data_IF_367847158938
#
_entry.id   IF_367847158938
#
_cell.length_a   1.000
_cell.length_b   1.000
_cell.length_c   1.000
_cell.angle_alpha   90.00
_cell.angle_beta   90.00
_cell.angle_gamma   90.00
#
_symmetry.space_group_name_H-M   'P 1'
#
loop_
_entity.id
_entity.type
_entity.pdbx_description
1 polymer ?
#
# COMPACT_ATOMS: atom_id res chain seq x y z
N UNK A 1 -14.99 -6.48 -34.99
CA UNK A 1 -15.09 -6.03 -33.55
C UNK A 1 -13.79 -6.20 -33.24
N UNK A 2 -13.32 -4.83 -32.57
CA UNK A 2 -11.65 -5.10 -31.60
C UNK A 2 -12.31 -5.79 -30.29
N UNK A 3 -11.46 -6.64 -30.28
CA UNK A 3 -11.34 -7.79 -29.20
C UNK A 3 -10.92 -6.50 -27.87
N UNK A 4 -11.44 -6.90 -26.79
CA UNK A 4 -11.32 -6.13 -25.66
C UNK A 4 -10.38 -6.46 -25.27
N UNK A 5 -9.14 -5.63 -24.70
CA UNK A 5 -8.03 -6.16 -23.70
C UNK A 5 -8.32 -6.75 -22.89
N UNK A 6 -7.64 -7.72 -22.10
CA UNK A 6 -7.64 -8.45 -20.66
C UNK A 6 -7.93 -7.20 -19.75
N UNK A 7 -7.18 -6.38 -19.39
CA UNK A 7 -7.70 -4.95 -18.74
C UNK A 7 -8.65 -4.09 -18.83
N UNK A 8 -9.28 -4.25 -19.98
CA UNK A 8 -11.26 -3.92 -20.12
C UNK A 8 -11.36 -5.00 -19.79
N UNK A 9 -11.37 -5.92 -19.90
CA UNK A 9 -12.75 -7.04 -19.64
C UNK A 9 -12.58 -7.14 -17.98
N UNK A 10 -11.73 -7.00 -17.90
CA UNK A 10 -11.63 -6.78 -16.07
C UNK A 10 -11.77 -5.72 -15.54
N UNK A 11 -11.76 -4.59 -16.08
CA UNK A 11 -12.63 -3.34 -15.78
C UNK A 11 -14.27 -3.17 -15.68
N UNK A 12 -14.76 -4.32 -16.80
CA UNK A 12 -16.36 -4.27 -16.49
C UNK A 12 -16.50 -5.14 -15.55
N UNK A 13 -16.01 -5.84 -15.16
CA UNK A 13 -16.29 -7.07 -14.18
C UNK A 13 -16.19 -6.62 -12.71
N UNK A 14 -15.08 -5.57 -12.51
CA UNK A 14 -14.43 -4.77 -11.14
C UNK A 14 -15.30 -4.51 -10.65
N UNK A 15 -15.82 -4.65 -8.53
CA UNK A 15 -16.43 -4.42 -8.31
C UNK A 15 -16.01 -2.79 -7.55
N UNK A 16 -14.94 -2.70 -8.09
CA UNK A 16 -13.90 -1.35 -7.53
C UNK A 16 -13.36 -0.92 -8.69
N UNK A 17 -12.89 0.54 -9.18
CA UNK A 17 -11.80 0.72 -9.64
C UNK A 17 -11.47 2.12 -9.23
N UNK A 18 -10.20 2.48 -9.88
CA UNK A 18 -9.67 3.84 -9.21
C UNK A 18 -8.81 4.38 -10.25
N UNK A 19 -8.37 5.35 -10.15
CA UNK A 19 -7.13 5.80 -11.34
C UNK A 19 -6.10 5.42 -10.48
N UNK A 20 -5.08 5.04 -11.56
CA UNK A 20 -3.71 4.88 -11.09
C UNK A 20 -2.94 6.40 -11.07
N UNK A 21 -2.20 6.55 -9.71
CA UNK A 21 -1.67 7.54 -9.54
C UNK A 21 -0.23 7.65 -10.44
N UNK A 22 0.27 6.33 -10.18
CA UNK A 22 1.56 6.22 -11.39
C UNK A 22 1.41 5.93 -12.43
N UNK A 23 0.45 6.43 -13.27
CA UNK A 23 0.23 6.23 -14.72
C UNK A 23 1.05 6.60 -15.49
N UNK A 24 1.91 5.59 -16.00
CA UNK A 24 2.97 5.90 -17.09
C UNK A 24 4.61 5.29 -16.58
N UNK A 25 4.35 5.35 -15.33
CA UNK A 25 5.37 4.96 -14.56
C UNK A 25 5.83 3.73 -14.34
N UNK A 26 4.61 2.97 -13.45
CA UNK A 26 4.86 1.73 -13.23
C UNK A 26 4.12 0.26 -14.56
N UNK A 27 3.75 1.11 -15.83
CA UNK A 27 3.02 0.13 -16.83
C UNK A 27 1.93 -0.20 -16.75
N UNK A 28 1.10 0.07 -15.83
CA UNK A 28 -0.19 -0.30 -15.37
C UNK A 28 -1.48 0.48 -16.26
N UNK A 29 -1.94 0.27 -16.34
CA UNK A 29 -3.70 0.99 -17.11
C UNK A 29 -3.67 2.36 -16.35
N UNK A 30 -4.41 3.49 -17.10
CA UNK A 30 -4.80 4.43 -16.17
C UNK A 30 -5.99 4.47 -15.34
N UNK A 31 -6.68 3.18 -15.36
CA UNK A 31 -7.51 2.42 -14.35
C UNK A 31 -7.11 1.27 -14.20
N UNK A 32 -7.76 1.36 -12.81
CA UNK A 32 -7.00 -0.16 -11.98
C UNK A 32 -8.56 -0.44 -11.17
N UNK A 33 -8.32 -2.31 -11.47
CA UNK A 33 -9.55 -2.82 -10.94
C UNK A 33 -9.29 -3.27 -9.38
N UNK A 34 -10.26 -3.49 -9.12
CA UNK A 34 -10.54 -4.60 -7.49
C UNK A 34 -9.00 -4.31 -6.89
N UNK A 35 -8.66 -5.33 -6.34
CA UNK A 35 -7.36 -5.62 -5.83
C UNK A 35 -5.93 -4.27 -6.15
N UNK A 36 -5.50 -3.95 -7.18
CA UNK A 36 -4.95 -3.24 -8.04
C UNK A 36 -5.44 -1.36 -7.39
N UNK A 37 -6.84 -1.77 -7.16
CA UNK A 37 -6.93 -0.44 -6.96
C UNK A 37 -6.62 -0.24 -5.41
N UNK A 38 -7.27 -1.20 -5.33
CA UNK A 38 -6.88 -1.08 -3.17
C UNK A 38 -4.95 -1.01 -3.31
N UNK A 39 -4.32 -1.30 -3.81
CA UNK A 39 -3.25 -1.52 -3.35
C UNK A 39 -2.49 -0.45 -3.74
N UNK A 40 -2.55 -0.06 -5.57
CA UNK A 40 -1.74 1.17 -6.27
C UNK A 40 -2.31 2.52 -5.22
N UNK A 41 -3.65 2.57 -4.99
CA UNK A 41 -4.37 3.57 -4.76
C UNK A 41 -4.79 4.04 -3.29
N UNK A 42 -5.57 2.98 -2.89
CA UNK A 42 -6.06 3.55 -1.67
C UNK A 42 -4.38 3.46 -0.28
N UNK A 43 -4.05 2.24 -0.41
CA UNK A 43 -2.43 1.66 0.35
C UNK A 43 -1.90 2.35 0.41
N UNK A 44 -1.37 3.17 -1.05
CA UNK A 44 -0.42 3.89 -1.35
C UNK A 44 -0.83 5.13 -0.48
N UNK A 45 -1.87 6.21 -0.12
CA UNK A 45 -2.52 7.44 -0.03
C UNK A 45 -3.07 7.10 1.60
N UNK A 46 -2.83 5.84 2.04
CA UNK A 46 -2.73 5.51 3.15
C UNK A 46 -1.63 5.65 3.74
N UNK A 47 -0.35 4.88 3.65
CA UNK A 47 0.82 5.31 3.81
C UNK A 47 1.77 6.20 3.53
N UNK A 48 0.77 7.68 2.82
CA UNK A 48 1.81 8.29 2.67
C UNK A 48 0.93 9.56 3.46
N UNK A 49 0.29 9.32 3.81
CA UNK A 49 -0.59 9.63 5.08
C UNK A 49 -0.27 10.01 6.57
N UNK A 50 0.60 11.08 6.75
CA UNK A 50 0.63 11.16 8.51
C UNK A 50 -0.45 11.47 9.14
N UNK A 51 -0.10 10.53 9.98
CA UNK A 51 -1.55 10.86 11.35
C UNK A 51 -1.38 12.43 11.63
N UNK A 52 -3.06 12.82 11.44
CA UNK A 52 -3.52 14.28 11.78
C UNK A 52 -3.38 15.08 11.04
N UNK A 53 -2.47 15.11 9.52
CA UNK A 53 -2.57 15.59 8.38
C UNK A 53 -3.87 15.96 7.87
N UNK A 54 -4.72 14.88 7.91
CA UNK A 54 -6.10 15.25 7.96
C UNK A 54 -6.89 15.90 8.32
N UNK A 55 -6.30 16.92 9.27
CA UNK A 55 -6.77 17.64 10.30
C UNK A 55 -7.98 18.23 10.32
N UNK A 56 -9.00 16.89 10.63
CA UNK A 56 -10.02 16.85 10.75
C UNK A 56 -10.63 16.41 11.47
N UNK A 57 -12.15 17.40 11.19
CA UNK A 57 -13.40 16.76 12.02
C UNK A 57 -13.71 15.68 11.97
N UNK A 58 -13.41 14.46 11.28
CA UNK A 58 -14.17 13.44 10.50
C UNK A 58 -12.90 12.24 10.92
N UNK A 59 -11.93 12.47 10.89
CA UNK A 59 -11.22 11.33 11.69
C UNK A 59 -9.46 11.66 11.60
N UNK A 60 -9.15 12.46 12.95
CA UNK A 60 -7.75 13.06 12.70
C UNK A 60 -6.67 11.47 12.45
N UNK A 61 -6.74 10.49 13.16
CA UNK A 61 -6.30 9.02 13.33
C UNK A 61 -6.28 8.59 12.14
N UNK A 62 -6.39 9.13 10.69
CA UNK A 62 -6.24 8.13 9.91
C UNK A 62 -4.83 8.42 9.68
N UNK A 63 -4.14 7.29 8.75
CA UNK A 63 -3.03 7.54 8.38
C UNK A 63 -1.98 6.65 9.40
N UNK A 64 -0.52 7.20 8.80
CA UNK A 64 0.91 6.22 9.14
C UNK A 64 1.32 7.12 9.81
N UNK A 65 2.10 6.12 11.09
CA UNK A 65 3.09 6.78 11.87
C UNK A 65 4.49 6.97 10.87
N UNK A 66 4.71 6.47 9.63
CA UNK A 66 5.78 5.82 8.84
C UNK A 66 6.80 7.44 8.79
N UNK A 67 6.24 8.11 8.70
CA UNK A 67 6.92 9.92 9.47
C UNK A 67 7.89 9.77 9.86
N UNK A 68 7.54 9.68 11.38
CA UNK A 68 8.16 9.31 12.72
C UNK A 68 9.48 8.92 12.45
N UNK A 69 9.10 7.82 11.92
CA UNK A 69 10.49 6.90 12.07
C UNK A 69 11.64 6.71 10.82
N UNK A 70 11.27 7.81 9.98
CA UNK A 70 12.37 7.99 9.17
C UNK A 70 13.10 8.90 9.62
N UNK A 71 13.31 9.72 10.95
CA UNK A 71 13.92 9.71 11.46
C UNK A 71 14.82 9.02 12.56
N UNK A 72 14.63 8.26 12.52
CA UNK A 72 15.38 7.20 13.43
C UNK A 72 16.44 6.55 12.86
N UNK A 73 17.74 5.90 13.39
CA UNK A 73 18.61 5.51 12.69
C UNK A 73 18.15 4.38 12.08
N UNK A 74 18.94 3.89 10.61
CA UNK A 74 18.30 2.91 9.60
C UNK A 74 18.71 1.93 10.28
N UNK A 75 17.87 0.91 10.94
CA UNK A 75 18.69 -0.20 11.50
C UNK A 75 17.17 -1.57 11.97
N UNK A 76 17.85 -2.63 12.35
CA UNK A 76 16.88 -3.58 11.82
C UNK A 76 15.66 -3.21 12.93
N UNK A 77 15.95 -2.63 14.07
CA UNK A 77 14.83 -2.83 15.33
C UNK A 77 13.65 -1.34 15.27
N UNK A 78 14.35 -0.35 14.28
CA UNK A 78 13.65 0.66 13.87
C UNK A 78 12.97 -0.20 12.25
N UNK A 79 13.26 -1.24 11.65
CA UNK A 79 13.00 -1.85 10.57
C UNK A 79 11.48 -2.82 11.16
N UNK A 80 11.34 -3.33 12.05
CA UNK A 80 10.13 -3.71 12.98
C UNK A 80 9.04 -3.19 13.19
N UNK A 81 10.17 -1.60 13.79
CA UNK A 81 8.99 -0.72 14.14
C UNK A 81 8.08 -0.54 13.18
N UNK A 82 8.75 -0.08 11.90
CA UNK A 82 8.03 0.13 10.65
C UNK A 82 7.20 -0.82 9.97
N UNK A 83 7.50 -2.20 9.96
CA UNK A 83 6.88 -2.99 9.71
C UNK A 83 5.35 -3.53 10.75
N UNK A 84 5.29 -3.47 12.09
CA UNK A 84 4.08 -3.35 13.27
C UNK A 84 3.60 -2.30 12.69
N UNK A 85 4.05 -1.04 12.42
CA UNK A 85 3.10 0.20 12.26
C UNK A 85 2.03 0.23 10.78
N UNK A 86 2.74 -0.58 9.91
CA UNK A 86 2.18 -0.88 8.53
C UNK A 86 1.17 -1.44 8.53
N UNK A 87 1.64 -3.09 9.40
CA UNK A 87 0.80 -4.04 9.88
C UNK A 87 -0.51 -3.67 10.76
N UNK A 88 -0.56 -2.73 11.44
CA UNK A 88 -1.83 -2.04 12.48
C UNK A 88 -2.68 -0.56 11.58
N UNK A 89 -1.81 -0.54 10.97
CA UNK A 89 -2.36 0.88 9.84
C UNK A 89 -3.48 0.10 8.63
N UNK A 90 -3.05 -0.64 7.73
CA UNK A 90 -3.57 -1.49 7.39
C UNK A 90 -4.83 -2.58 7.91
N UNK A 91 -4.38 -2.75 8.61
CA UNK A 91 -5.61 -3.26 9.65
C UNK A 91 -6.92 -2.65 9.90
N UNK A 92 -6.46 -1.45 10.56
CA UNK A 92 -7.26 -0.62 10.62
C UNK A 92 -7.99 -0.01 9.77
N UNK A 93 -7.42 0.61 9.04
CA UNK A 93 -7.59 1.48 8.14
C UNK A 93 -8.20 0.60 6.35
N UNK A 94 -8.04 -0.08 6.32
CA UNK A 94 -8.42 -1.42 4.92
C UNK A 94 -8.64 -1.85 5.40
N UNK A 95 -9.90 -2.73 5.47
CA UNK A 95 -10.63 -3.85 6.04
C UNK A 95 -11.03 -4.63 4.58
N UNK A 96 -10.62 -4.31 3.55
CA UNK A 96 -10.57 -5.15 2.36
C UNK A 96 -9.71 -5.65 2.27
N UNK A 97 -8.72 -5.50 2.32
CA UNK A 97 -7.23 -6.38 2.79
C UNK A 97 -6.81 -7.09 4.50
N UNK A 98 -6.78 -8.40 3.71
CA UNK A 98 -6.04 -9.25 5.26
C UNK A 98 -4.91 -9.15 5.04
N UNK A 99 -3.96 -8.92 5.59
CA UNK A 99 -2.60 -8.72 5.99
C UNK A 99 -1.69 -10.20 6.17
N UNK A 100 -0.99 -10.95 5.36
CA UNK A 100 -0.22 -11.90 5.73
C UNK A 100 1.40 -11.22 6.75
N UNK A 101 1.09 -11.52 8.00
CA UNK A 101 2.13 -10.82 8.77
C UNK A 101 3.00 -11.80 8.92
N UNK A 102 3.24 -12.58 8.39
CA UNK A 102 4.47 -13.51 8.64
C UNK A 102 5.26 -13.67 6.95
N UNK A 103 4.51 -13.08 6.13
CA UNK A 103 4.98 -13.06 4.63
C UNK A 103 5.25 -11.53 4.55
N UNK A 104 4.90 -10.56 5.24
CA UNK A 104 5.06 -9.20 5.17
C UNK A 104 6.58 -8.61 5.76
N UNK A 105 7.53 -7.86 5.53
CA UNK A 105 8.77 -7.67 5.66
C UNK A 105 9.44 -6.36 5.54
N UNK A 106 9.95 -5.94 6.14
CA UNK A 106 10.94 -4.69 6.02
C UNK A 106 12.50 -5.02 5.88
N UNK A 107 13.32 -4.52 5.36
CA UNK A 107 14.87 -4.67 5.23
C UNK A 107 15.37 -3.80 5.13
N UNK A 108 16.34 -3.04 5.88
CA UNK A 108 17.11 -1.81 6.10
C UNK A 108 17.84 -1.99 5.18
N UNK A 109 18.11 -0.91 4.67
CA UNK A 109 19.47 -0.86 4.05
C UNK A 109 20.25 0.64 4.14
N UNK A 110 21.03 0.09 5.18
CA UNK A 110 22.15 1.28 6.22
C UNK A 110 23.27 2.40 4.91
N UNK A 111 23.67 1.35 3.47
CA UNK A 111 24.26 2.26 2.90
C UNK A 111 23.18 3.21 2.21
N UNK A 112 22.48 3.41 1.64
CA UNK A 112 21.46 4.17 1.15
C UNK A 112 20.17 5.26 2.07
N UNK A 113 20.63 4.35 3.38
CA UNK A 113 19.27 4.99 4.38
C UNK A 113 17.98 4.77 4.22
N UNK A 114 17.80 4.06 3.30
CA UNK A 114 16.33 2.92 2.48
C UNK A 114 15.66 2.10 3.73
N UNK A 115 14.45 1.89 3.30
CA UNK A 115 14.08 0.45 3.36
C UNK A 115 13.23 -0.25 2.57
N UNK A 116 13.20 -1.46 1.96
CA UNK A 116 12.49 -2.43 1.02
C UNK A 116 11.73 -2.94 1.69
N UNK A 117 10.34 -2.67 1.89
CA UNK A 117 9.07 -3.11 2.15
C UNK A 117 8.13 -3.96 1.35
N UNK A 118 8.04 -5.27 1.98
CA UNK A 118 7.38 -6.47 1.09
C UNK A 118 6.05 -6.60 1.87
N UNK A 119 4.93 -5.86 1.21
CA UNK A 119 3.88 -6.03 1.80
C UNK A 119 2.83 -7.24 1.33
N UNK A 120 2.48 -8.57 2.03
CA UNK A 120 1.28 -9.70 1.18
C UNK A 120 0.31 -9.59 2.13
N UNK A 121 -0.85 -9.02 0.73
CA UNK A 121 -2.28 -9.33 1.19
C UNK A 121 -2.97 -10.47 0.72
N UNK A 122 -4.20 -10.69 1.23
CA UNK A 122 -5.43 -11.50 0.65
C UNK A 122 -6.52 -10.12 0.68
N UNK A 123 -6.73 -10.11 -0.65
CA UNK A 123 -7.85 -8.88 -1.04
C UNK A 123 -9.22 -9.74 -0.84
N UNK A 124 -9.81 -9.69 -0.04
CA UNK A 124 -10.95 -10.80 0.54
C UNK A 124 -12.37 -10.46 -0.29
N UNK A 125 -12.67 -9.74 -1.26
CA UNK A 125 -13.79 -9.38 -2.14
C UNK A 125 -13.72 -11.21 -2.78
N UNK A 126 -12.14 -10.98 -3.70
CA UNK A 126 -12.02 -12.01 -4.65
C UNK A 126 -11.04 -13.36 -4.25
N UNK A 127 -10.65 -13.03 -2.59
CA UNK A 127 -9.63 -14.23 -2.21
C UNK A 127 -8.64 -14.20 -2.58
N UNK A 128 -8.60 -13.20 -3.62
CA UNK A 128 -6.97 -13.19 -4.19
C UNK A 128 -5.57 -12.60 -3.61
N UNK A 129 -4.64 -13.53 -3.48
CA UNK A 129 -3.24 -13.37 -3.32
C UNK A 129 -2.55 -12.02 -3.92
N UNK A 130 -2.34 -11.04 -3.31
CA UNK A 130 -1.45 -9.98 -3.93
C UNK A 130 0.13 -9.59 -2.76
N UNK A 131 0.72 -8.49 -3.62
CA UNK A 131 1.73 -8.37 -2.70
C UNK A 131 2.09 -7.35 -3.49
N UNK A 132 2.43 -6.09 -2.61
CA UNK A 132 3.08 -5.06 -3.09
C UNK A 132 4.62 -4.82 -2.68
N UNK A 133 5.33 -4.25 -3.34
CA UNK A 133 6.89 -3.99 -3.14
C UNK A 133 7.29 -2.22 -3.34
N UNK A 134 7.59 -1.42 -2.01
CA UNK A 134 7.68 -0.19 -1.50
C UNK A 134 9.10 -0.07 -1.46
N UNK A 135 9.36 1.32 -1.80
CA UNK A 135 10.88 1.76 -0.91
C UNK A 135 10.39 2.86 -0.33
N UNK A 136 11.25 2.73 0.93
CA UNK A 136 10.62 3.57 1.80
C UNK A 136 12.09 4.76 1.73
N UNK A 137 12.37 6.12 1.79
CA UNK A 137 13.94 6.98 1.67
C UNK A 137 13.29 7.60 2.75
N UNK A 138 14.16 8.05 3.50
CA UNK A 138 15.01 8.91 4.29
C UNK A 138 14.83 10.58 3.79
#
# INVERSE_FOLDING_TARGET
MAALTRAQTDLNDAIWSDINPLFGENNLPARLPDAQAVLYCSLYALLNCPVGDRGGIFEPEYGSSLYWFLQEPCDEFTAEKIRTSIINCIQRWEPRLQINRSSTTVVPNTYTGTYSVHIAATYLPTSSVESVDLTISK
#
